data_IF_011267740825
#
_entry.id   IF_011267740825
#
_cell.length_a   1.000
_cell.length_b   1.000
_cell.length_c   1.000
_cell.angle_alpha   90.00
_cell.angle_beta   90.00
_cell.angle_gamma   90.00
#
_symmetry.space_group_name_H-M   'P 1'
#
loop_
_entity.id
_entity.type
_entity.pdbx_description
1 polymer ?
#
# COMPACT_ATOMS: atom_id res chain seq x y z
N UNK A 1 -18.97 -19.20 -10.79
CA UNK A 1 -17.62 -19.91 -9.82
C UNK A 1 -16.79 -18.91 -9.42
N UNK A 2 -15.88 -18.79 -8.49
CA UNK A 2 -15.61 -18.37 -7.45
C UNK A 2 -14.52 -17.15 -8.11
N UNK A 3 -13.52 -18.43 -8.85
CA UNK A 3 -12.67 -17.86 -9.98
C UNK A 3 -12.72 -16.17 -10.93
N UNK A 4 -14.08 -16.74 -11.55
CA UNK A 4 -14.65 -15.27 -12.69
C UNK A 4 -15.17 -14.53 -11.65
N UNK A 5 -15.35 -14.43 -10.45
CA UNK A 5 -15.65 -12.89 -8.69
C UNK A 5 -14.14 -12.62 -8.89
N UNK A 6 -12.74 -13.41 -8.39
CA UNK A 6 -12.07 -12.79 -8.38
C UNK A 6 -11.23 -12.34 -9.29
N UNK A 7 -11.56 -12.62 -10.57
CA UNK A 7 -11.08 -12.04 -11.77
C UNK A 7 -11.71 -10.66 -12.30
N UNK A 8 -12.79 -10.52 -11.88
CA UNK A 8 -14.05 -9.07 -11.64
C UNK A 8 -13.70 -8.39 -10.85
N UNK A 9 -13.06 -8.41 -9.48
CA UNK A 9 -12.52 -7.82 -8.51
C UNK A 9 -11.03 -7.37 -8.62
N UNK A 10 -10.64 -7.83 -9.59
CA UNK A 10 -8.94 -7.55 -9.67
C UNK A 10 -9.10 -6.78 -10.70
N UNK A 11 -9.84 -6.60 -11.68
CA UNK A 11 -10.24 -5.75 -13.24
C UNK A 11 -10.45 -4.47 -12.44
N UNK A 12 -11.49 -4.24 -11.46
CA UNK A 12 -12.05 -3.39 -10.91
C UNK A 12 -11.32 -2.79 -10.21
N UNK A 13 -10.01 -3.06 -9.64
CA UNK A 13 -9.32 -2.56 -8.62
C UNK A 13 -8.19 -2.50 -9.69
N UNK A 14 -7.75 -2.77 -10.34
CA UNK A 14 -6.71 -2.58 -11.80
C UNK A 14 -7.03 -1.25 -12.17
N UNK A 15 -8.02 -1.36 -12.60
CA UNK A 15 -8.93 0.36 -13.64
C UNK A 15 -8.74 1.00 -12.53
N UNK A 16 -9.50 0.78 -11.49
CA UNK A 16 -9.24 2.20 -10.33
C UNK A 16 -7.59 2.42 -9.83
N UNK A 17 -6.63 1.85 -9.69
CA UNK A 17 -5.33 2.37 -9.79
C UNK A 17 -4.97 3.32 -10.85
N UNK A 18 -5.15 2.49 -12.02
CA UNK A 18 -4.74 3.31 -13.47
C UNK A 18 -5.27 4.20 -13.70
N UNK A 19 -6.79 4.70 -13.15
CA UNK A 19 -7.21 5.87 -13.39
C UNK A 19 -6.36 7.02 -12.52
N UNK A 20 -6.06 6.35 -11.01
CA UNK A 20 -5.38 6.91 -10.24
C UNK A 20 -3.46 7.54 -10.38
N UNK A 21 -3.33 7.19 -11.65
CA UNK A 21 -1.85 7.34 -11.78
C UNK A 21 -1.21 5.94 -11.98
N UNK A 22 -1.42 4.83 -11.68
CA UNK A 22 -0.34 3.55 -12.15
C UNK A 22 -0.04 2.90 -13.08
N UNK A 23 1.21 3.58 -13.50
CA UNK A 23 1.48 2.91 -14.28
C UNK A 23 1.56 1.27 -14.99
N UNK A 24 2.00 1.00 -14.00
CA UNK A 24 2.15 -0.99 -13.74
C UNK A 24 1.04 -1.09 -12.41
N UNK A 25 0.49 -2.22 -12.68
CA UNK A 25 0.13 -3.13 -11.58
C UNK A 25 0.64 -4.44 -11.57
N UNK A 26 1.23 -4.85 -10.04
CA UNK A 26 2.06 -6.06 -10.23
C UNK A 26 1.55 -6.65 -8.95
N UNK A 27 1.05 -8.42 -9.60
CA UNK A 27 0.21 -8.93 -8.61
C UNK A 27 0.87 -9.66 -7.55
N UNK A 28 0.09 -9.94 -6.80
CA UNK A 28 0.73 -10.57 -4.85
C UNK A 28 1.62 -11.74 -5.78
N UNK A 29 0.89 -12.78 -6.44
CA UNK A 29 1.62 -13.61 -7.02
C UNK A 29 3.01 -13.42 -7.81
N UNK A 30 2.85 -12.88 -8.75
CA UNK A 30 4.29 -12.10 -8.94
C UNK A 30 5.06 -12.07 -8.13
N UNK A 31 4.93 -11.04 -7.08
CA UNK A 31 5.81 -10.50 -5.95
C UNK A 31 6.11 -11.74 -5.15
N UNK A 32 5.18 -12.52 -5.08
CA UNK A 32 5.86 -13.74 -4.81
C UNK A 32 6.40 -15.34 -4.88
N UNK A 33 6.79 -14.94 -6.12
CA UNK A 33 7.31 -15.60 -7.24
C UNK A 33 9.22 -15.33 -7.21
N UNK A 34 9.52 -16.05 -6.26
CA UNK A 34 10.73 -15.44 -6.00
C UNK A 34 11.31 -16.48 -6.64
N UNK A 35 12.45 -15.92 -7.24
CA UNK A 35 14.05 -16.80 -7.92
C UNK A 35 14.56 -17.10 -7.22
N UNK A 36 14.88 -17.04 -5.74
CA UNK A 36 15.47 -17.31 -4.96
C UNK A 36 16.96 -16.66 -4.93
N UNK A 37 16.81 -15.62 -6.07
CA UNK A 37 18.38 -15.07 -5.70
C UNK A 37 18.57 -13.65 -4.79
N UNK A 38 19.25 -13.27 -4.49
CA UNK A 38 20.33 -12.30 -3.06
C UNK A 38 19.71 -11.21 -3.14
N UNK A 39 19.83 -10.46 -4.70
CA UNK A 39 19.75 -9.33 -5.18
C UNK A 39 18.97 -9.39 -6.96
N UNK A 40 18.08 -8.90 -7.21
CA UNK A 40 17.31 -8.55 -8.80
C UNK A 40 17.56 -7.60 -9.13
N UNK A 41 17.07 -7.54 -10.40
CA UNK A 41 17.63 -6.44 -11.40
C UNK A 41 16.34 -5.12 -10.41
N UNK A 42 16.85 -3.98 -10.60
CA UNK A 42 16.79 -2.78 -9.95
C UNK A 42 15.30 -2.28 -10.40
N UNK A 43 13.97 -2.55 -10.29
CA UNK A 43 12.83 -1.38 -10.31
C UNK A 43 12.34 -0.55 -10.06
N UNK A 44 12.60 -0.16 -8.42
CA UNK A 44 11.80 0.49 -7.60
C UNK A 44 12.53 1.34 -7.22
N UNK A 45 12.09 2.78 -7.37
CA UNK A 45 13.03 4.07 -7.24
C UNK A 45 12.77 4.57 -5.79
N UNK A 46 11.68 4.38 -4.86
CA UNK A 46 11.11 4.12 -3.81
C UNK A 46 9.99 2.99 -3.35
N UNK A 47 9.54 2.82 -2.36
CA UNK A 47 8.38 1.77 -1.86
C UNK A 47 7.65 2.44 -0.45
N UNK A 48 6.75 2.48 -0.55
CA UNK A 48 5.68 2.29 0.54
C UNK A 48 5.30 0.81 0.96
N UNK A 49 5.55 0.53 2.14
CA UNK A 49 5.45 -1.21 2.30
C UNK A 49 3.92 -0.97 3.56
N UNK A 50 2.60 -1.21 3.04
CA UNK A 50 2.29 -1.59 4.06
C UNK A 50 1.62 -3.39 4.54
N UNK A 51 2.27 -3.94 4.28
CA UNK A 51 2.31 -5.62 3.67
C UNK A 51 3.32 -6.66 4.58
N UNK A 52 4.21 -5.95 4.50
CA UNK A 52 5.85 -6.91 5.16
C UNK A 52 5.52 -7.87 4.78
N UNK A 53 6.37 -9.02 5.54
CA UNK A 53 6.44 -10.34 5.30
C UNK A 53 7.32 -11.01 4.00
N UNK A 54 6.81 -11.83 3.00
CA UNK A 54 7.99 -11.98 1.48
C UNK A 54 7.71 -10.65 0.93
N UNK A 55 6.59 -10.53 0.76
CA UNK A 55 6.47 -9.05 -0.50
C UNK A 55 7.58 -7.49 -0.35
N UNK A 56 7.66 -7.76 1.35
CA UNK A 56 8.85 -6.60 1.32
C UNK A 56 10.49 -7.19 1.36
N UNK A 57 10.14 -8.41 1.47
CA UNK A 57 11.58 -9.13 1.10
C UNK A 57 12.08 -9.41 0.15
N UNK A 58 11.18 -9.13 -0.90
CA UNK A 58 11.18 -8.96 -2.79
C UNK A 58 11.43 -8.10 -3.10
N UNK A 59 10.63 -6.53 -2.48
CA UNK A 59 10.89 -5.47 -3.05
C UNK A 59 12.06 -4.99 -2.38
N UNK A 60 12.54 -5.60 -1.60
CA UNK A 60 14.02 -5.22 -0.93
C UNK A 60 15.26 -5.37 -2.18
N UNK A 61 14.91 -6.46 -2.78
CA UNK A 61 15.66 -7.57 -3.84
C UNK A 61 15.59 -6.27 -5.04
N UNK A 62 14.72 -5.59 -5.37
CA UNK A 62 14.39 -5.33 -6.42
C UNK A 62 14.83 -3.43 -6.26
N UNK A 63 15.13 -2.99 -5.00
CA UNK A 63 14.98 -1.70 -5.11
C UNK A 63 16.53 -0.95 -6.13
N UNK A 64 16.28 0.02 -6.46
CA UNK A 64 17.48 0.54 -7.44
C UNK A 64 18.37 1.37 -5.99
N UNK A 65 19.22 1.37 -6.95
CA UNK A 65 21.02 2.20 -5.99
C UNK A 65 20.42 3.35 -4.77
N UNK A 66 20.58 3.43 -3.85
CA UNK A 66 20.48 4.58 -2.82
C UNK A 66 19.25 4.62 -2.33
N UNK A 67 17.83 3.65 -2.61
CA UNK A 67 16.54 3.84 -2.87
C UNK A 67 16.11 3.65 -1.47
N UNK A 68 15.13 4.02 -0.97
CA UNK A 68 14.83 3.73 0.44
C UNK A 68 12.96 2.82 0.12
N UNK A 69 12.76 2.23 1.49
CA UNK A 69 11.16 1.21 1.70
C UNK A 69 11.03 2.33 3.23
N UNK A 70 9.80 3.16 2.69
CA UNK A 70 8.75 3.07 3.63
C UNK A 70 7.85 2.35 4.38
N UNK A 71 8.29 1.30 5.62
CA UNK A 71 7.34 0.49 6.09
C UNK A 71 6.81 0.89 7.55
N UNK A 72 5.34 0.58 7.00
CA UNK A 72 4.31 0.98 8.02
C UNK A 72 3.30 -0.12 8.41
N UNK A 73 3.22 -1.52 8.01
CA UNK A 73 2.41 -2.16 8.23
C UNK A 73 2.91 -3.77 7.81
N UNK A 74 2.09 -4.84 8.26
CA UNK A 74 2.61 -6.25 8.37
C UNK A 74 1.51 -6.67 8.21
N UNK A 75 0.66 -6.55 7.24
CA UNK A 75 -0.97 -7.40 7.15
C UNK A 75 -0.41 -9.04 6.63
N UNK A 76 0.71 -8.94 6.25
CA UNK A 76 1.15 -10.51 5.50
C UNK A 76 2.06 -11.10 6.22
N UNK A 77 2.21 -10.32 7.84
CA UNK A 77 3.17 -10.89 8.92
C UNK A 77 4.14 -10.34 9.03
N UNK A 78 4.76 -10.43 10.27
CA UNK A 78 5.72 -10.20 10.52
C UNK A 78 7.37 -9.83 10.76
N UNK A 79 7.37 -11.32 10.07
CA UNK A 79 8.92 -12.14 10.06
C UNK A 79 8.53 -11.76 8.15
N UNK A 80 10.12 -11.53 7.85
CA UNK A 80 10.55 -11.94 6.69
C UNK A 80 11.79 -12.18 6.20
N UNK A 81 12.31 -12.94 5.34
CA UNK A 81 13.80 -13.55 5.35
C UNK A 81 14.28 -12.83 4.24
N UNK A 82 14.89 -11.87 4.79
CA UNK A 82 15.67 -11.20 3.20
C UNK A 82 17.31 -11.31 3.71
N UNK A 83 17.92 -11.15 2.39
CA UNK A 83 19.72 -11.20 2.30
C UNK A 83 20.30 -9.65 2.63
N UNK A 84 21.15 -9.49 3.06
CA UNK A 84 21.81 -8.23 3.32
C UNK A 84 22.55 -7.59 2.26
N UNK A 85 22.44 -8.54 1.18
CA UNK A 85 23.42 -7.94 0.15
C UNK A 85 23.03 -6.58 -0.56
N UNK A 86 21.61 -6.52 -0.67
CA UNK A 86 20.76 -4.79 -1.24
C UNK A 86 21.10 -3.83 -0.47
N UNK A 87 21.37 -4.10 1.00
CA UNK A 87 21.62 -3.29 1.67
C UNK A 87 23.18 -2.83 1.66
N UNK A 88 23.96 -3.55 1.30
CA UNK A 88 25.86 -3.32 1.22
C UNK A 88 25.59 -2.77 -0.15
N UNK A 89 25.32 -3.61 -1.36
CA UNK A 89 26.09 -3.00 -2.69
C UNK A 89 24.71 -1.98 -2.96
N UNK A 90 23.68 -1.96 -2.90
CA UNK A 90 22.85 -0.63 -3.31
C UNK A 90 22.84 0.40 -2.34
N UNK A 91 23.00 0.27 -1.00
CA UNK A 91 22.73 1.17 -0.58
C UNK A 91 21.00 1.44 0.33
N UNK A 92 20.44 0.27 0.33
CA UNK A 92 18.73 -0.18 0.19
C UNK A 92 18.65 0.40 1.58
N UNK A 93 17.72 1.63 2.28
CA UNK A 93 17.42 1.67 3.34
C UNK A 93 16.17 1.06 3.79
N UNK A 94 15.62 0.33 4.68
CA UNK A 94 13.90 0.08 5.01
C UNK A 94 13.99 0.92 6.31
N UNK A 95 12.81 2.05 6.62
CA UNK A 95 12.53 3.01 7.55
C UNK A 95 10.78 2.73 7.88
N UNK A 96 11.19 2.21 9.51
CA UNK A 96 10.38 1.60 10.10
C UNK A 96 9.34 3.03 10.29
N UNK A 97 7.89 3.06 9.62
CA UNK A 97 6.98 4.34 10.04
C UNK A 97 6.34 4.19 11.75
N UNK A 98 6.98 4.66 12.61
CA UNK A 98 6.04 4.74 13.80
C UNK A 98 4.57 5.36 13.47
N UNK A 99 3.58 5.68 13.06
CA UNK A 99 2.15 6.54 13.13
C UNK A 99 1.62 6.36 14.57
N UNK A 100 1.92 6.16 15.17
CA UNK A 100 1.27 6.16 16.85
C UNK A 100 2.06 7.10 17.32
N UNK A 101 2.97 6.95 18.02
CA UNK A 101 4.03 7.95 18.91
C UNK A 101 4.49 8.72 18.38
N UNK A 102 3.99 9.07 17.15
CA UNK A 102 4.64 10.56 16.57
C UNK A 102 4.11 11.78 16.98
N UNK A 103 4.38 12.87 17.51
CA UNK A 103 4.50 14.45 17.69
C UNK A 103 3.38 14.67 17.40
N UNK A 104 2.38 15.45 17.57
CA UNK A 104 1.16 15.90 17.23
C UNK A 104 2.06 17.23 16.60
N UNK A 105 3.00 17.92 16.77
CA UNK A 105 3.28 19.15 16.20
C UNK A 105 4.20 18.45 14.74
N UNK A 106 4.88 17.35 14.37
CA UNK A 106 5.25 16.34 13.60
C UNK A 106 3.90 16.21 12.20
N UNK A 107 2.95 15.58 13.19
CA UNK A 107 1.83 15.08 12.52
C UNK A 107 1.37 16.45 11.56
N UNK A 108 1.18 17.57 12.28
CA UNK A 108 0.96 18.93 11.72
C UNK A 108 1.51 18.88 10.58
N UNK A 109 2.90 19.07 10.45
CA UNK A 109 3.74 19.71 9.30
C UNK A 109 3.56 18.81 8.37
N UNK A 110 3.02 17.26 8.87
CA UNK A 110 2.57 16.09 7.39
C UNK A 110 1.59 16.14 6.79
N UNK A 111 0.49 16.37 8.11
CA UNK A 111 -0.98 16.69 7.32
C UNK A 111 -0.55 18.29 6.38
N UNK A 112 0.13 19.68 6.74
CA UNK A 112 -0.43 20.57 5.67
C UNK A 112 0.61 20.11 4.31
N UNK A 113 1.78 19.83 4.59
CA UNK A 113 2.55 19.16 3.28
C UNK A 113 1.39 18.37 2.38
N UNK A 114 0.57 17.20 2.83
CA UNK A 114 -0.35 16.57 1.98
C UNK A 114 -1.50 17.18 1.67
N UNK A 115 -1.97 18.28 2.45
CA UNK A 115 -3.21 19.13 2.09
C UNK A 115 -2.46 20.16 1.02
N UNK A 116 -1.14 20.34 1.18
CA UNK A 116 -0.81 21.11 -0.16
C UNK A 116 -0.56 20.47 -0.75
N UNK A 117 -0.34 19.49 -0.83
CA UNK A 117 0.75 18.54 -2.41
C UNK A 117 -0.74 17.96 -2.87
N UNK A 118 -1.56 17.32 -2.71
CA UNK A 118 -2.60 16.65 -2.95
C UNK A 118 -3.85 17.27 -3.70
N UNK A 119 -4.21 17.00 -4.79
CA UNK A 119 -5.51 17.47 -5.54
C UNK A 119 -6.72 17.22 -4.88
N UNK A 120 -7.32 17.85 -4.24
CA UNK A 120 -9.02 18.02 -4.08
C UNK A 120 -9.81 16.80 -5.14
N UNK A 121 -9.85 17.20 -6.17
CA UNK A 121 -10.67 16.39 -7.05
C UNK A 121 -10.10 14.38 -7.07
N UNK A 122 -9.19 14.71 -6.64
CA UNK A 122 -8.43 13.13 -6.87
C UNK A 122 -9.00 12.57 -4.99
N UNK A 123 -8.88 13.23 -4.25
CA UNK A 123 -8.82 12.77 -2.68
C UNK A 123 -10.82 12.27 -2.60
N UNK A 124 -11.39 13.17 -3.14
CA UNK A 124 -12.84 13.34 -3.69
C UNK A 124 -13.41 11.98 -4.06
N UNK A 125 -12.75 12.22 -5.00
CA UNK A 125 -12.53 10.92 -5.97
C UNK A 125 -12.85 9.25 -4.95
N UNK A 126 -11.92 9.55 -4.27
CA UNK A 126 -11.23 7.77 -3.73
C UNK A 126 -12.26 8.27 -2.13
N UNK A 127 -13.57 8.86 -1.96
CA UNK A 127 -14.16 8.94 -0.79
C UNK A 127 -15.51 8.51 -1.16
N UNK A 128 -16.55 7.67 -0.19
CA UNK A 128 -17.59 7.50 -0.37
C UNK A 128 -17.96 7.78 0.84
N UNK A 129 -19.18 8.68 0.87
CA UNK A 129 -20.07 9.42 2.19
C UNK A 129 -21.36 8.55 2.32
N UNK A 130 -21.35 7.64 3.87
CA UNK A 130 -22.43 6.95 4.36
C UNK A 130 -22.94 7.73 5.45
N UNK A 131 -24.16 7.02 6.17
CA UNK A 131 -24.93 7.32 7.29
C UNK A 131 -24.22 6.57 8.19
N UNK A 132 -24.83 7.27 9.96
CA UNK A 132 -24.39 5.96 10.54
C UNK A 132 -24.52 4.38 10.95
N UNK A 133 -26.10 4.51 10.26
CA UNK A 133 -26.66 3.75 10.24
C UNK A 133 -26.38 2.26 9.30
N UNK A 134 -25.64 2.91 8.17
CA UNK A 134 -24.74 2.15 7.02
C UNK A 134 -23.64 1.28 7.45
N UNK A 135 -23.23 1.74 8.60
CA UNK A 135 -21.74 1.48 9.08
C UNK A 135 -21.31 -0.02 9.15
N UNK A 136 -22.66 -1.06 9.58
CA UNK A 136 -22.38 -2.49 9.79
C UNK A 136 -22.47 -3.14 8.43
N UNK A 137 -23.31 -2.61 7.66
CA UNK A 137 -23.10 -3.04 6.18
C UNK A 137 -22.44 -3.07 5.75
N UNK A 138 -21.44 -1.62 5.31
CA UNK A 138 -19.93 -1.48 4.69
C UNK A 138 -18.90 -2.11 5.72
N UNK A 139 -19.08 -2.57 7.30
CA UNK A 139 -18.28 -3.16 7.61
C UNK A 139 -17.44 -4.57 6.91
N UNK A 140 -19.40 -5.23 6.94
CA UNK A 140 -19.19 -6.55 6.14
C UNK A 140 -18.57 -6.38 4.81
N UNK A 141 -18.82 -5.66 3.96
CA UNK A 141 -18.09 -4.98 2.28
C UNK A 141 -16.59 -4.82 2.64
N UNK A 142 -16.44 -4.48 3.39
CA UNK A 142 -14.85 -4.09 3.53
C UNK A 142 -14.13 -5.59 4.22
N UNK A 143 -14.77 -6.23 4.96
CA UNK A 143 -14.04 -7.80 5.01
C UNK A 143 -14.17 -8.64 4.05
N UNK A 144 -14.95 -8.66 3.00
CA UNK A 144 -15.02 -8.91 1.92
C UNK A 144 -14.25 -8.85 0.29
N UNK A 145 -13.59 -7.38 0.99
CA UNK A 145 -12.66 -7.10 0.41
C UNK A 145 -13.71 -6.15 -0.70
N UNK A 146 -15.05 -5.85 -1.05
CA UNK A 146 -15.59 -5.18 -1.91
C UNK A 146 -15.97 -3.56 -1.53
N UNK A 147 -15.41 -2.96 -0.77
CA UNK A 147 -15.20 -1.48 -0.56
C UNK A 147 -14.16 -0.81 -1.49
N UNK A 148 -13.90 -0.04 -2.18
CA UNK A 148 -13.04 0.80 -2.68
C UNK A 148 -12.70 2.04 -2.20
N UNK A 149 -11.44 2.64 -2.29
CA UNK A 149 -10.90 3.90 -1.55
C UNK A 149 -11.32 3.74 0.54
N UNK A 150 -11.77 5.22 0.13
CA UNK A 150 -11.99 5.18 1.83
C UNK A 150 -13.73 5.65 2.03
N UNK A 151 -14.20 4.93 2.89
CA UNK A 151 -15.54 5.38 3.79
C UNK A 151 -15.73 6.25 4.18
N UNK A 152 -16.53 7.94 4.10
CA UNK A 152 -16.77 8.36 5.12
C UNK A 152 -17.68 8.22 5.95
N UNK A 153 -17.94 8.09 6.93
CA UNK A 153 -19.19 8.43 8.05
C UNK A 153 -19.49 9.32 8.72
N UNK A 154 -20.84 10.07 7.78
CA UNK A 154 -21.32 11.09 8.52
C UNK A 154 -22.23 10.88 9.57
N UNK A 155 -21.84 11.33 10.64
CA UNK A 155 -22.58 10.96 12.07
C UNK A 155 -23.57 11.90 11.99
N UNK A 156 -24.26 12.86 11.43
CA UNK A 156 -25.31 13.83 11.26
C UNK A 156 -26.20 13.02 10.06
N UNK A 157 -26.28 11.92 9.19
CA UNK A 157 -27.28 11.62 8.71
C UNK A 157 -27.52 10.43 9.11
#
# INVERSE_FOLDING_TARGET
PATLRRQRQMCIRDSYLTDLGASRIVSREEMLDDPGKPMESGVWGGCIDCVGGQILARAIKQMNYGCGIASLGNTAGGKMEASIIPFLLRGVAVLGIDSVMVPVAEREKIWAALDAGMPRDVLESMAEEIGLADVPEYGKKILEGKVRGRILVNVNK
#
